data_IF_847794639821
#
_entry.id   IF_847794639821
#
_cell.length_a   1.000
_cell.length_b   1.000
_cell.length_c   1.000
_cell.angle_alpha   90.00
_cell.angle_beta   90.00
_cell.angle_gamma   90.00
#
_symmetry.space_group_name_H-M   'P 1'
#
loop_
_entity.id
_entity.type
_entity.pdbx_description
1 polymer ?
#
# COMPACT_ATOMS: atom_id res chain seq x y z
N UNK A 1 -11.90 -5.52 -7.34
CA UNK A 1 -11.62 -4.29 -7.32
C UNK A 1 -10.28 -4.09 -6.80
N UNK A 2 -9.23 -3.89 -6.83
CA UNK A 2 -8.43 -4.17 -5.57
C UNK A 2 -7.34 -3.00 -5.59
N UNK A 3 -7.32 -2.26 -4.39
CA UNK A 3 -6.57 -1.07 -3.32
C UNK A 3 -5.37 -1.01 -4.01
N UNK A 4 -4.73 0.10 -4.18
CA UNK A 4 -3.66 0.02 -4.42
C UNK A 4 -2.16 -0.47 -3.14
N UNK A 5 -2.89 -0.16 -2.16
CA UNK A 5 -2.19 -0.10 -1.02
C UNK A 5 -1.36 -1.39 -0.40
N UNK A 6 -1.77 -2.82 -0.19
CA UNK A 6 -1.77 -3.48 -0.19
C UNK A 6 -1.53 -5.07 -1.05
N UNK A 7 -1.96 -4.72 -2.42
CA UNK A 7 -2.58 -5.56 -3.24
C UNK A 7 -1.42 -6.79 -3.84
N UNK A 8 -0.28 -6.07 -3.72
CA UNK A 8 1.41 -6.58 -3.93
C UNK A 8 1.80 -7.35 -2.43
N UNK A 9 0.86 -7.43 -1.44
CA UNK A 9 0.83 -8.30 -0.33
C UNK A 9 -0.26 -9.21 -0.36
N UNK A 10 -0.79 -9.51 -1.43
CA UNK A 10 -2.32 -10.07 -1.68
C UNK A 10 -3.10 -9.75 -0.67
N UNK A 11 -3.03 -9.04 -0.03
CA UNK A 11 -4.84 -8.52 0.61
C UNK A 11 -5.56 -7.59 -0.12
N UNK A 12 -6.43 -7.84 -0.48
CA UNK A 12 -7.55 -7.10 -1.02
C UNK A 12 -8.29 -6.25 0.59
N UNK A 13 -8.36 -4.98 0.59
CA UNK A 13 -8.80 -4.22 2.01
C UNK A 13 -10.50 -4.31 2.00
N UNK A 14 -10.70 -4.34 0.52
CA UNK A 14 -12.47 -4.18 0.16
C UNK A 14 -13.10 -5.45 0.04
N UNK A 15 -12.33 -7.03 0.17
CA UNK A 15 -13.23 -8.25 -0.19
C UNK A 15 -14.26 -8.04 0.58
N UNK A 16 -15.18 -9.23 0.08
CA UNK A 16 -16.23 -9.54 1.04
C UNK A 16 -16.33 -11.43 0.89
N UNK A 17 -15.99 -11.94 1.78
CA UNK A 17 -16.08 -11.57 3.50
C UNK A 17 -14.46 -11.24 3.56
N UNK A 18 -14.59 -9.72 5.02
CA UNK A 18 -13.16 -9.20 4.95
C UNK A 18 -12.33 -10.88 4.96
N UNK A 19 -10.91 -10.29 4.36
CA UNK A 19 -9.74 -11.53 4.33
C UNK A 19 -8.72 -11.06 6.06
N UNK A 20 -8.48 -11.77 6.16
CA UNK A 20 -7.51 -11.40 7.58
C UNK A 20 -5.74 -10.87 6.36
N UNK A 21 -4.75 -9.88 7.28
CA UNK A 21 -3.71 -9.79 6.80
C UNK A 21 -2.67 -10.27 7.35
N UNK A 22 -3.11 -10.93 8.48
CA UNK A 22 -1.91 -12.30 8.55
C UNK A 22 -1.51 -13.77 8.52
N UNK A 23 -3.00 -13.98 7.83
CA UNK A 23 -3.08 -15.50 7.11
C UNK A 23 -3.34 -15.19 5.94
N UNK A 24 -3.43 -16.26 5.20
CA UNK A 24 -4.03 -16.43 3.42
C UNK A 24 -5.38 -17.14 3.69
N UNK A 25 -6.02 -17.80 2.69
CA UNK A 25 -7.62 -18.29 2.82
C UNK A 25 -6.75 -19.96 2.83
N UNK A 26 -5.31 -20.18 2.74
CA UNK A 26 -5.20 -21.72 3.07
C UNK A 26 -4.45 -21.56 3.93
N UNK A 27 -4.21 -20.69 5.16
CA UNK A 27 -3.84 -20.61 6.68
C UNK A 27 -2.95 -20.20 5.75
N UNK A 28 -1.77 -19.80 5.24
CA UNK A 28 -0.42 -19.86 5.23
C UNK A 28 -0.20 -18.20 5.71
N UNK A 29 0.70 -18.20 6.28
CA UNK A 29 1.11 -16.73 6.77
C UNK A 29 1.57 -15.73 5.87
N UNK A 30 1.28 -14.67 6.04
CA UNK A 30 1.62 -13.68 5.24
C UNK A 30 2.74 -12.64 5.37
N UNK A 31 3.41 -12.82 4.19
CA UNK A 31 4.68 -11.74 4.15
C UNK A 31 4.12 -10.22 4.08
N UNK A 32 5.25 -9.31 5.04
CA UNK A 32 4.84 -7.92 4.75
C UNK A 32 5.63 -7.63 3.97
N UNK A 33 7.00 -8.25 3.55
CA UNK A 33 8.30 -7.92 2.50
C UNK A 33 8.76 -8.84 1.99
N UNK A 34 9.67 -8.80 0.72
CA UNK A 34 10.30 -9.79 0.49
C UNK A 34 11.54 -9.96 1.38
N UNK A 35 12.20 -10.75 1.45
CA UNK A 35 13.52 -11.00 2.21
C UNK A 35 14.86 -9.92 1.94
N UNK A 36 15.19 -9.45 2.63
CA UNK A 36 16.61 -8.45 2.54
C UNK A 36 17.49 -8.40 3.32
N UNK A 37 18.54 -8.70 3.08
CA UNK A 37 20.43 -8.70 3.87
C UNK A 37 19.15 -10.64 5.23
N UNK A 38 18.85 -11.43 4.78
CA UNK A 38 18.33 -12.52 5.67
C UNK A 38 17.24 -12.26 6.45
N UNK A 39 16.51 -11.27 6.29
CA UNK A 39 15.56 -10.56 7.37
C UNK A 39 14.27 -11.08 5.97
N UNK A 40 12.97 -11.24 6.66
CA UNK A 40 11.79 -11.11 6.25
C UNK A 40 10.88 -10.69 7.19
N UNK A 41 9.84 -9.84 6.71
CA UNK A 41 8.65 -9.58 7.31
C UNK A 41 7.65 -10.00 7.50
N UNK A 42 6.59 -10.27 8.68
CA UNK A 42 5.47 -10.75 8.31
C UNK A 42 4.44 -10.26 9.09
N UNK A 43 3.39 -9.87 8.81
CA UNK A 43 2.44 -8.80 9.43
C UNK A 43 2.15 -8.63 10.27
N UNK A 44 1.81 -10.37 11.37
CA UNK A 44 1.54 -10.54 12.98
C UNK A 44 2.81 -10.02 13.89
N UNK A 45 3.62 -10.62 13.13
CA UNK A 45 4.89 -9.87 13.94
C UNK A 45 4.77 -8.52 13.74
N UNK A 46 4.80 -7.73 12.50
CA UNK A 46 5.32 -6.04 12.83
C UNK A 46 3.95 -5.61 13.10
N UNK A 47 2.84 -6.24 13.29
CA UNK A 47 1.67 -5.67 13.82
C UNK A 47 1.81 -5.75 15.33
N UNK A 48 2.20 -6.53 15.72
CA UNK A 48 2.54 -6.86 17.56
C UNK A 48 3.51 -6.13 18.10
N UNK A 49 4.88 -5.79 17.11
CA UNK A 49 5.73 -4.68 17.28
C UNK A 49 5.45 -3.16 17.00
N UNK A 50 4.29 -3.03 16.32
CA UNK A 50 4.18 -1.32 15.96
C UNK A 50 2.91 -1.16 17.24
N UNK A 51 2.23 -2.63 17.31
CA UNK A 51 0.74 -2.01 18.39
C UNK A 51 1.43 -2.06 19.91
N UNK A 52 3.10 -2.39 20.55
CA UNK A 52 3.51 -1.93 21.16
C UNK A 52 4.21 -0.76 21.51
N UNK A 53 4.86 -0.21 20.14
CA UNK A 53 5.37 1.31 20.17
C UNK A 53 4.44 2.17 20.42
N UNK A 54 2.82 1.90 19.64
CA UNK A 54 1.67 2.83 20.03
C UNK A 54 2.02 4.02 19.02
N UNK A 55 3.05 5.16 19.80
CA UNK A 55 2.88 6.36 18.95
C UNK A 55 4.01 6.49 18.15
N UNK A 56 4.59 6.66 17.02
CA UNK A 56 5.72 6.28 15.84
C UNK A 56 6.15 5.43 15.46
N UNK A 57 4.98 4.51 15.96
CA UNK A 57 4.85 3.26 14.54
C UNK A 57 3.96 3.47 13.10
N UNK A 58 4.48 2.68 12.47
CA UNK A 58 4.40 3.13 10.87
C UNK A 58 2.83 2.44 10.34
N UNK A 59 1.96 1.44 11.08
CA UNK A 59 0.77 1.18 11.26
C UNK A 59 -0.04 1.93 11.67
N UNK A 60 0.24 2.17 13.08
CA UNK A 60 -0.63 3.36 13.60
C UNK A 60 -0.18 5.39 13.00
N UNK A 61 0.69 5.07 12.20
CA UNK A 61 0.87 6.01 11.43
C UNK A 61 0.07 6.92 10.09
N UNK A 62 -0.42 5.17 9.59
CA UNK A 62 -1.28 5.09 8.43
C UNK A 62 -2.48 5.62 9.10
N UNK A 63 -3.17 4.72 10.12
CA UNK A 63 -4.32 5.23 10.66
C UNK A 63 -4.33 6.38 11.31
N UNK A 64 -3.85 7.17 11.26
CA UNK A 64 -3.44 8.32 12.32
C UNK A 64 -3.74 9.49 10.81
N UNK A 65 -2.91 9.03 9.90
CA UNK A 65 -3.67 10.03 8.61
C UNK A 65 -5.45 9.74 7.91
N UNK A 66 -5.33 8.75 8.08
CA UNK A 66 -6.12 7.72 7.38
C UNK A 66 -7.66 7.80 7.33
N UNK A 67 -7.69 6.87 8.88
CA UNK A 67 -8.99 6.99 9.46
C UNK A 67 -9.57 7.93 10.21
N UNK A 68 -10.67 7.52 10.58
CA UNK A 68 -11.71 8.45 10.92
C UNK A 68 -11.41 8.07 12.89
N UNK A 69 -11.36 9.25 13.57
CA UNK A 69 -11.31 9.11 15.00
C UNK A 69 -12.47 8.09 15.70
N UNK A 70 -12.43 7.31 16.88
CA UNK A 70 -12.96 6.25 17.26
C UNK A 70 -13.94 7.08 18.19
N UNK A 71 -14.82 6.62 19.21
CA UNK A 71 -15.46 7.03 20.30
C UNK A 71 -14.22 7.51 21.49
N UNK A 72 -13.32 7.35 21.47
CA UNK A 72 -11.95 7.39 22.43
C UNK A 72 -11.30 8.64 22.07
N UNK A 73 -11.73 9.39 20.76
CA UNK A 73 -10.27 10.13 19.90
C UNK A 73 -9.26 9.55 19.60
N UNK A 74 -9.28 8.40 19.41
CA UNK A 74 -8.38 7.63 18.92
C UNK A 74 -8.56 7.53 17.16
N UNK A 75 -7.29 7.17 16.60
CA UNK A 75 -7.01 6.99 15.09
C UNK A 75 -8.12 5.28 15.05
N UNK A 76 -9.31 5.27 14.42
CA UNK A 76 -9.73 3.82 14.15
C UNK A 76 -8.60 2.89 13.57
N UNK A 77 -8.94 1.27 14.15
CA UNK A 77 -7.64 0.65 13.74
C UNK A 77 -8.64 0.11 12.37
N UNK A 78 -7.75 -0.39 11.52
CA UNK A 78 -7.96 -0.91 9.66
C UNK A 78 -7.80 -2.22 9.59
N UNK A 79 -7.17 -2.54 11.02
CA UNK A 79 -6.78 -4.34 11.34
C UNK A 79 -7.40 -4.59 12.69
N UNK A 80 -8.14 -6.13 12.79
CA UNK A 80 -8.05 -6.31 14.64
C UNK A 80 -6.50 -7.05 14.58
N UNK A 81 -5.88 -6.48 15.97
CA UNK A 81 -4.71 -6.49 15.76
C UNK A 81 -4.04 -8.21 16.54
N UNK A 82 -5.37 -9.35 17.10
CA UNK A 82 -5.71 -10.19 17.39
C UNK A 82 -5.61 -11.55 16.32
N UNK A 83 -6.34 -10.80 15.42
CA UNK A 83 -6.43 -11.68 13.89
C UNK A 83 -6.47 -11.02 12.60
N UNK A 84 -5.93 -10.18 12.66
CA UNK A 84 -5.53 -9.65 11.53
C UNK A 84 -6.92 -9.10 10.41
N UNK A 85 -7.86 -9.67 10.75
CA UNK A 85 -9.28 -9.14 9.82
C UNK A 85 -9.14 -7.53 9.60
N UNK A 86 -9.95 -7.28 8.52
CA UNK A 86 -9.63 -5.58 8.00
C UNK A 86 -11.10 -5.28 8.73
N UNK A 87 -10.99 -3.76 9.02
CA UNK A 87 -12.12 -3.55 9.10
C UNK A 87 -12.49 -2.74 8.46
N UNK A 88 -13.75 -3.69 7.36
CA UNK A 88 -14.47 -2.65 6.39
C UNK A 88 -14.91 -1.04 6.54
N UNK A 89 -15.50 -1.14 7.94
CA UNK A 89 -16.16 0.51 8.07
C UNK A 89 -15.02 1.68 8.04
N UNK A 90 -13.47 0.59 8.56
CA UNK A 90 -12.31 1.88 8.19
C UNK A 90 -11.93 1.95 6.73
N UNK A 91 -11.96 0.29 6.12
CA UNK A 91 -11.17 0.35 4.62
C UNK A 91 -12.05 1.29 4.02
N UNK A 92 -13.55 1.23 4.24
CA UNK A 92 -14.08 2.49 3.15
C UNK A 92 -13.86 3.93 3.41
N UNK A 93 -13.47 4.78 4.31
CA UNK A 93 -12.80 5.54 4.45
C UNK A 93 -11.66 5.82 3.97
N UNK A 94 -10.75 5.08 3.85
CA UNK A 94 -9.13 5.17 3.15
C UNK A 94 -9.53 4.85 1.48
N UNK A 95 -10.89 4.63 0.97
CA UNK A 95 -11.06 4.66 -0.10
C UNK A 95 -10.93 6.24 -1.08
N UNK A 96 -11.02 7.47 -0.25
CA UNK A 96 -10.45 8.32 -0.70
C UNK A 96 -9.37 8.69 -0.41
N UNK A 97 -8.60 8.06 -0.29
CA UNK A 97 -6.89 7.93 -0.60
C UNK A 97 -6.65 6.73 -1.76
N UNK A 98 -7.25 6.33 -2.51
CA UNK A 98 -6.58 5.01 -2.93
C UNK A 98 -6.49 5.98 -4.61
N UNK A 99 -5.05 6.38 -4.90
CA UNK A 99 -4.77 7.06 -5.75
C UNK A 99 -5.37 6.23 -7.09
N UNK A 100 -5.56 5.24 -7.40
CA UNK A 100 -6.31 4.21 -8.41
C UNK A 100 -7.66 5.02 -8.48
N UNK A 101 -8.86 4.66 -7.07
CA UNK A 101 -9.86 4.78 -7.18
C UNK A 101 -9.83 6.36 -7.98
N UNK A 102 -9.39 7.07 -6.89
CA UNK A 102 -9.43 8.72 -6.79
C UNK A 102 -9.00 9.06 -8.31
N UNK A 103 -8.47 8.70 -9.10
CA UNK A 103 -7.60 9.18 -10.82
C UNK A 103 -8.66 8.33 -11.94
N UNK A 104 -9.33 6.99 -11.57
CA UNK A 104 -10.29 6.62 -11.98
C UNK A 104 -11.56 7.79 -11.97
N UNK A 105 -12.26 7.77 -10.79
CA UNK A 105 -13.58 8.53 -10.26
C UNK A 105 -13.94 10.08 -11.19
N UNK A 106 -12.26 10.75 -10.94
CA UNK A 106 -12.26 11.91 -11.12
C UNK A 106 -11.58 12.43 -12.33
N UNK A 107 -11.26 11.20 -13.59
CA UNK A 107 -10.26 10.97 -14.64
C UNK A 107 -10.67 12.53 -15.49
N UNK A 108 -11.48 12.74 -16.18
CA UNK A 108 -11.56 13.96 -16.99
C UNK A 108 -11.53 15.22 -16.22
N UNK A 109 -11.19 15.26 -15.17
CA UNK A 109 -10.72 16.45 -14.25
C UNK A 109 -9.03 16.71 -13.59
N UNK A 110 -8.74 15.69 -13.78
CA UNK A 110 -7.66 15.35 -13.07
C UNK A 110 -6.27 15.32 -14.34
N UNK A 111 -7.05 14.83 -15.21
CA UNK A 111 -5.95 14.49 -16.41
C UNK A 111 -5.54 15.59 -17.08
N UNK A 112 -5.77 16.72 -16.84
CA UNK A 112 -5.43 17.82 -17.48
C UNK A 112 -4.98 18.40 -16.21
N UNK A 113 -5.14 18.62 -15.50
CA UNK A 113 -4.10 19.12 -14.40
C UNK A 113 -3.12 18.25 -14.27
N UNK A 114 -2.79 17.19 -14.29
CA UNK A 114 -1.72 16.52 -14.19
C UNK A 114 -0.30 16.17 -15.08
N UNK A 115 -1.68 16.38 -16.76
CA UNK A 115 -0.39 16.19 -17.23
C UNK A 115 0.84 16.42 -17.51
N UNK A 116 2.04 16.24 -17.35
CA UNK A 116 3.19 16.22 -17.91
C UNK A 116 3.82 16.82 -16.28
N UNK A 117 3.15 16.73 -15.23
CA UNK A 117 3.84 16.90 -13.51
C UNK A 117 3.88 16.22 -12.67
N UNK A 118 3.36 14.28 -13.42
CA UNK A 118 4.31 13.47 -12.53
C UNK A 118 4.77 12.51 -13.27
N UNK A 119 6.14 12.32 -11.93
CA UNK A 119 7.13 11.57 -11.86
C UNK A 119 6.38 10.43 -10.76
N UNK A 120 6.11 9.30 -11.84
CA UNK A 120 6.28 7.92 -10.15
C UNK A 120 7.18 7.02 -10.91
N UNK A 121 8.27 6.92 -9.79
CA UNK A 121 9.18 6.11 -9.91
C UNK A 121 9.36 5.04 -8.56
N UNK A 122 9.86 3.71 -9.12
CA UNK A 122 9.96 2.38 -8.29
C UNK A 122 10.56 1.79 -8.44
N UNK A 123 11.31 0.56 -7.75
CA UNK A 123 12.40 -0.55 -8.21
C UNK A 123 11.89 -1.68 -8.20
N UNK A 124 11.83 -2.58 -10.04
CA UNK A 124 11.01 -3.69 -10.00
C UNK A 124 11.44 -5.38 -9.02
N UNK A 125 12.04 -4.31 -8.06
CA UNK A 125 12.32 -5.50 -6.90
C UNK A 125 11.93 -4.75 -5.42
N UNK A 126 11.11 -3.59 -5.41
CA UNK A 126 10.82 -3.33 -4.34
C UNK A 126 10.56 -3.95 -2.93
N UNK A 127 10.87 -3.88 -1.99
CA UNK A 127 11.02 -4.42 -0.77
C UNK A 127 9.23 -4.96 0.01
N UNK A 128 8.90 -3.91 -0.50
CA UNK A 128 7.41 -3.76 -0.04
C UNK A 128 6.34 -4.06 -0.66
N UNK A 129 6.90 -4.61 -1.78
CA UNK A 129 6.18 -4.95 -3.05
C UNK A 129 5.33 -3.55 -4.09
N UNK A 130 6.08 -2.69 -3.86
CA UNK A 130 5.34 -1.21 -4.31
C UNK A 130 5.20 -1.21 -5.87
N UNK A 131 6.14 -1.79 -6.78
CA UNK A 131 5.99 -2.27 -7.62
C UNK A 131 4.80 -2.87 -8.51
N UNK A 132 3.71 -4.20 -7.59
CA UNK A 132 2.41 -4.85 -7.88
C UNK A 132 1.37 -3.48 -7.75
N UNK A 133 1.80 -2.90 -7.06
CA UNK A 133 0.93 -1.38 -6.95
C UNK A 133 1.13 -0.58 -7.89
N UNK A 134 1.92 0.08 -8.86
CA UNK A 134 1.98 0.42 -10.19
C UNK A 134 1.89 -0.40 -10.96
N UNK A 135 2.14 -1.37 -11.21
CA UNK A 135 0.99 -2.06 -12.17
C UNK A 135 -0.08 -2.37 -12.09
N UNK A 136 -0.96 -2.55 -10.67
CA UNK A 136 -2.28 -2.14 -10.81
C UNK A 136 -2.88 -0.79 -10.87
N UNK A 137 -2.25 0.20 -10.82
CA UNK A 137 -2.43 1.73 -11.49
C UNK A 137 -2.36 1.35 -12.76
N UNK A 138 -1.40 0.72 -13.53
CA UNK A 138 -1.69 1.28 -14.89
C UNK A 138 -2.37 0.18 -15.82
N UNK A 139 -2.09 -1.45 -14.78
CA UNK A 139 -3.57 -2.20 -15.79
C UNK A 139 -5.22 -1.23 -15.30
N UNK A 140 -5.29 -0.65 -14.58
CA UNK A 140 -6.72 -0.03 -14.25
C UNK A 140 -6.84 1.19 -14.48
N UNK A 141 -6.12 2.11 -14.50
CA UNK A 141 -6.24 3.14 -15.80
C UNK A 141 -5.20 3.35 -16.49
N UNK A 142 -4.83 2.78 -17.99
CA UNK A 142 -3.87 2.64 -18.87
C UNK A 142 -2.87 3.88 -19.42
N UNK A 143 -4.18 4.74 -19.48
CA UNK A 143 -4.02 6.24 -19.97
C UNK A 143 -3.32 7.20 -19.07
N UNK A 144 -3.10 6.45 -18.00
CA UNK A 144 -1.73 7.06 -17.06
C UNK A 144 -0.86 7.53 -17.63
N UNK A 145 -0.30 6.39 -18.41
CA UNK A 145 1.10 6.50 -19.24
C UNK A 145 1.00 7.82 -19.95
N UNK A 146 0.01 7.86 -20.86
CA UNK A 146 0.35 9.05 -21.66
C UNK A 146 0.24 10.47 -20.81
N UNK A 147 0.22 10.59 -19.59
CA UNK A 147 0.05 11.87 -18.67
C UNK A 147 1.43 12.17 -17.65
N UNK A 148 1.65 10.77 -17.35
CA UNK A 148 3.35 10.81 -15.80
C UNK A 148 4.11 10.28 -16.93
N UNK A 149 5.19 10.62 -15.93
CA UNK A 149 6.64 9.45 -16.31
C UNK A 149 6.82 8.71 -15.56
N UNK A 150 6.39 7.02 -15.86
CA UNK A 150 7.09 6.26 -15.48
C UNK A 150 8.15 5.41 -15.41
N UNK A 151 8.47 5.12 -14.22
CA UNK A 151 9.59 4.23 -14.27
C UNK A 151 10.20 3.76 -13.04
N UNK A 152 9.91 2.24 -13.64
CA UNK A 152 10.59 0.90 -13.40
C UNK A 152 11.86 0.92 -13.14
N UNK A 153 12.78 0.91 -12.38
CA UNK A 153 14.52 0.47 -12.24
C UNK A 153 14.53 -0.94 -11.57
N UNK A 154 15.55 -1.64 -13.04
CA UNK A 154 15.27 -2.80 -12.46
C UNK A 154 16.01 -3.60 -11.98
N UNK A 155 15.86 -4.11 -10.76
CA UNK A 155 17.01 -4.65 -9.45
C UNK A 155 17.15 -3.90 -8.57
N UNK A 156 16.18 -2.60 -8.49
CA UNK A 156 16.08 -1.79 -7.49
C UNK A 156 15.18 -2.25 -6.21
N UNK A 157 15.42 -2.18 -5.03
CA UNK A 157 14.79 -2.25 -3.74
C UNK A 157 14.40 -1.18 -3.39
N UNK A 158 13.65 -1.08 -2.03
CA UNK A 158 12.80 -0.05 -2.03
C UNK A 158 13.84 0.66 -0.99
N UNK A 159 14.94 0.02 -0.51
CA UNK A 159 16.27 0.68 0.07
C UNK A 159 17.19 1.69 -0.91
N UNK A 160 17.29 1.24 -2.47
CA UNK A 160 18.13 1.84 -3.26
C UNK A 160 17.35 2.59 -4.34
N UNK A 161 16.14 2.51 -4.30
CA UNK A 161 15.48 3.42 -5.48
C UNK A 161 15.96 4.07 -5.85
N UNK A 162 16.13 5.45 -4.97
CA UNK A 162 16.07 6.71 -5.06
C UNK A 162 17.95 6.89 -5.31
N UNK A 163 18.90 5.90 -4.74
CA UNK A 163 20.29 6.00 -5.19
C UNK A 163 20.59 6.46 -6.85
N UNK A 164 21.03 7.28 -6.87
CA UNK A 164 21.91 7.52 -8.37
C UNK A 164 22.76 6.53 -8.02
N UNK A 165 22.93 5.50 -8.94
CA UNK A 165 24.07 5.04 -9.58
C UNK A 165 24.77 6.22 -10.18
N UNK A 166 25.71 7.19 -9.58
CA UNK A 166 26.89 7.90 -10.17
C UNK A 166 27.31 6.73 -11.55
N UNK A 167 27.44 6.86 -12.49
CA UNK A 167 27.81 6.73 -14.02
C UNK A 167 29.20 7.09 -13.55
N UNK A 168 30.37 6.18 -13.27
CA UNK A 168 31.75 6.34 -13.18
C UNK A 168 32.12 5.98 -14.53
#
# INVERSE_FOLDING_TARGET
>A
MTTLQLSGQGVNLYADPAESVFVDAAGQRRQLSRPYRNNLLYWDSFTRMDDAYRRGGQLRAFEAVFSPLDPDGQPAEILDRKTGLVNHAVAEQWKAYDIRQVLQSDWERLRPRLRGKVHLLVGSEDTFFLEEAVDDLLQGLPEFNDIAEVEIREGQTHMNTLTWSYLI
#
